data_IF_128529037796
#
_entry.id   IF_128529037796
#
_cell.length_a   1.000
_cell.length_b   1.000
_cell.length_c   1.000
_cell.angle_alpha   90.00
_cell.angle_beta   90.00
_cell.angle_gamma   90.00
#
_symmetry.space_group_name_H-M   'P 1'
#
loop_
_entity.id
_entity.type
_entity.pdbx_description
1 polymer ?
#
# COMPACT_ATOMS: atom_id res chain seq x y z
N UNK A 1 -39.21 6.92 -15.14
CA UNK A 1 -38.61 5.92 -16.38
C UNK A 1 -37.56 6.36 -17.39
N UNK A 2 -36.21 5.75 -16.70
CA UNK A 2 -35.42 5.74 -17.07
C UNK A 2 -34.47 6.64 -17.86
N UNK A 3 -33.44 7.29 -17.15
CA UNK A 3 -31.75 7.34 -18.01
C UNK A 3 -30.49 6.80 -17.50
N UNK A 4 -30.28 5.94 -18.66
CA UNK A 4 -28.63 5.23 -18.99
C UNK A 4 -28.53 3.61 -18.14
N UNK A 5 -29.03 2.47 -17.79
CA UNK A 5 -28.28 1.61 -18.64
C UNK A 5 -27.51 2.14 -19.38
N UNK A 6 -26.22 2.01 -18.90
CA UNK A 6 -24.82 1.99 -19.51
C UNK A 6 -23.91 1.36 -19.00
N UNK A 7 -22.88 0.54 -18.90
CA UNK A 7 -21.63 0.15 -18.26
C UNK A 7 -21.76 -0.52 -16.94
N UNK A 8 -22.32 -1.24 -16.40
CA UNK A 8 -22.24 -2.35 -15.34
C UNK A 8 -21.82 -3.97 -15.72
N UNK A 9 -20.95 -3.94 -17.01
CA UNK A 9 -19.99 -5.02 -17.20
C UNK A 9 -18.71 -4.58 -17.55
N UNK A 10 -17.87 -5.21 -16.77
CA UNK A 10 -16.42 -5.34 -17.03
C UNK A 10 -15.44 -3.73 -16.32
N UNK A 11 -15.24 -3.80 -14.97
CA UNK A 11 -14.50 -3.55 -14.42
C UNK A 11 -14.26 -3.86 -13.32
N UNK A 12 -13.37 -5.11 -13.05
CA UNK A 12 -12.76 -5.12 -11.41
C UNK A 12 -12.48 -3.36 -10.77
N UNK A 13 -13.36 -3.32 -9.79
CA UNK A 13 -12.87 -1.46 -9.46
C UNK A 13 -11.65 -2.18 -8.85
N UNK A 14 -10.92 -1.23 -9.44
CA UNK A 14 -9.52 -1.58 -8.73
C UNK A 14 -8.83 -1.35 -7.49
N UNK A 15 -9.77 -0.86 -6.92
CA UNK A 15 -10.11 -0.50 -5.65
C UNK A 15 -10.74 -1.65 -4.75
N UNK A 16 -11.58 -2.42 -5.05
CA UNK A 16 -11.92 -3.76 -4.75
C UNK A 16 -10.37 -5.10 -5.01
N UNK A 17 -10.01 -4.77 -5.96
CA UNK A 17 -8.54 -5.53 -6.06
C UNK A 17 -7.26 -5.44 -4.82
N UNK A 18 -7.30 -3.88 -4.74
CA UNK A 18 -6.60 -3.13 -3.56
C UNK A 18 -6.38 -4.02 -2.38
N UNK A 19 -7.74 -3.57 -2.47
CA UNK A 19 -8.68 -3.52 -0.86
C UNK A 19 -8.11 -5.27 -0.48
N UNK A 20 -8.67 -6.14 -1.46
CA UNK A 20 -8.12 -8.02 -0.97
C UNK A 20 -6.75 -8.03 -1.50
N UNK A 21 -6.15 -7.31 -1.62
CA UNK A 21 -4.55 -7.59 -2.04
C UNK A 21 -4.08 -7.07 -0.14
N UNK A 22 -4.85 -6.11 -0.21
CA UNK A 22 -4.02 -5.37 1.20
C UNK A 22 -4.77 -6.49 2.54
N UNK A 23 -5.55 -7.16 2.60
CA UNK A 23 -6.50 -8.18 3.48
C UNK A 23 -5.30 -9.22 3.18
N UNK A 24 -5.00 -10.09 2.48
CA UNK A 24 -4.21 -11.22 2.04
C UNK A 24 -2.52 -10.95 2.31
N UNK A 25 -2.31 -9.94 2.06
CA UNK A 25 -0.77 -9.73 2.79
C UNK A 25 -1.11 -9.18 4.68
N UNK A 26 -1.63 -8.47 4.55
CA UNK A 26 -1.86 -8.23 6.54
C UNK A 26 -2.02 -9.71 7.16
N UNK A 27 -2.73 -10.37 6.64
CA UNK A 27 -3.12 -12.14 7.17
C UNK A 27 -2.11 -12.67 6.91
N UNK A 28 -1.42 -12.81 6.11
CA UNK A 28 0.46 -13.47 5.61
C UNK A 28 1.22 -12.98 6.98
N UNK A 29 1.41 -11.32 7.08
CA UNK A 29 2.23 -10.80 8.08
C UNK A 29 1.97 -11.41 9.43
N UNK A 30 0.77 -11.44 9.89
CA UNK A 30 0.00 -11.48 10.68
C UNK A 30 0.40 -13.52 11.16
N UNK A 31 0.37 -13.94 10.56
CA UNK A 31 1.09 -15.05 10.28
C UNK A 31 2.25 -15.57 10.41
N UNK A 32 2.79 -14.10 10.99
CA UNK A 32 4.22 -14.52 10.31
C UNK A 32 4.95 -14.99 9.51
N UNK A 33 4.61 -14.68 8.14
CA UNK A 33 5.04 -15.19 6.98
C UNK A 33 5.37 -13.73 6.57
N UNK A 34 6.93 -13.37 5.35
CA UNK A 34 7.47 -12.25 4.72
C UNK A 34 6.67 -12.13 3.57
N UNK A 35 5.74 -11.89 3.54
CA UNK A 35 5.15 -11.62 1.89
C UNK A 35 5.60 -10.13 1.14
N UNK A 36 6.19 -10.70 0.18
CA UNK A 36 6.46 -9.63 -1.11
C UNK A 36 6.11 -8.92 -1.77
N UNK A 37 5.53 -7.48 -1.42
CA UNK A 37 4.66 -6.87 -2.01
C UNK A 37 5.00 -6.89 -4.15
N UNK A 38 6.49 -7.97 -4.40
CA UNK A 38 6.72 -7.78 -5.61
C UNK A 38 6.00 -8.82 -6.55
N UNK A 39 5.47 -10.06 -5.54
CA UNK A 39 4.69 -11.20 -6.15
C UNK A 39 3.18 -10.75 -6.05
N UNK A 40 2.50 -9.54 -5.83
CA UNK A 40 1.74 -9.66 -6.22
C UNK A 40 1.24 -8.74 -7.33
N UNK A 41 2.43 -7.20 -7.46
CA UNK A 41 2.26 -6.53 -8.58
C UNK A 41 2.92 -7.51 -9.98
N UNK A 42 3.25 -8.47 -9.87
CA UNK A 42 3.67 -9.67 -11.23
C UNK A 42 2.40 -10.12 -11.53
N UNK A 43 1.56 -10.38 -10.80
CA UNK A 43 0.12 -11.21 -11.31
C UNK A 43 -0.50 -9.83 -11.90
N UNK A 44 -0.69 -8.65 -11.93
CA UNK A 44 -0.94 -7.66 -11.98
C UNK A 44 -0.96 -6.62 -13.09
N UNK A 45 -1.71 -5.84 -14.26
CA UNK A 45 -1.80 -5.01 -15.21
C UNK A 45 -0.91 -4.15 -14.95
N UNK A 46 0.68 -3.67 -16.07
CA UNK A 46 1.31 -2.22 -14.92
C UNK A 46 0.65 -1.39 -15.07
N UNK A 47 -0.69 -1.00 -15.37
CA UNK A 47 -1.14 0.50 -15.36
C UNK A 47 -1.44 0.29 -13.84
N UNK A 48 -1.65 -0.71 -12.76
CA UNK A 48 -2.39 -0.51 -11.32
C UNK A 48 -0.95 -0.77 -10.64
N UNK A 49 0.17 -1.27 -10.99
CA UNK A 49 1.49 -1.84 -10.18
C UNK A 49 1.85 -0.09 -9.37
N UNK A 50 1.54 0.92 -9.66
CA UNK A 50 1.56 2.02 -8.97
C UNK A 50 1.23 2.12 -8.04
N UNK A 51 -0.67 1.86 -8.20
CA UNK A 51 -1.40 2.00 -6.98
C UNK A 51 -1.29 1.15 -6.26
N UNK A 52 -1.29 -0.28 -6.83
CA UNK A 52 -1.21 -1.43 -5.84
C UNK A 52 0.14 -1.16 -4.95
N UNK A 53 1.43 -0.78 -5.73
CA UNK A 53 2.79 -0.75 -4.58
C UNK A 53 2.57 0.51 -3.76
N UNK A 54 1.70 1.69 -4.43
CA UNK A 54 1.51 2.33 -2.69
C UNK A 54 0.62 1.91 -1.89
N UNK A 55 -0.55 1.48 -1.63
CA UNK A 55 -1.37 0.73 -0.84
C UNK A 55 -0.44 -0.56 -0.02
N UNK A 56 0.29 -1.18 -1.15
CA UNK A 56 0.98 -1.89 0.12
C UNK A 56 1.94 -2.12 0.55
N UNK A 57 2.80 -0.61 0.23
CA UNK A 57 4.07 -0.12 0.74
C UNK A 57 4.12 0.60 2.06
N UNK A 58 2.65 1.52 2.19
CA UNK A 58 2.03 2.01 3.23
C UNK A 58 1.63 0.90 4.40
N UNK A 59 1.22 -0.13 3.58
CA UNK A 59 0.89 -0.78 4.61
C UNK A 59 2.22 -1.78 5.57
N UNK A 60 2.62 -2.08 4.66
CA UNK A 60 4.24 -2.76 5.17
C UNK A 60 5.21 -1.89 5.91
N UNK A 61 5.28 -0.77 5.70
CA UNK A 61 5.72 0.66 6.51
C UNK A 61 4.86 0.64 8.10
N UNK A 62 3.63 0.59 7.81
CA UNK A 62 2.86 0.66 9.46
C UNK A 62 3.29 -0.91 10.02
N UNK A 63 3.10 -1.93 9.52
CA UNK A 63 3.30 -3.29 9.97
C UNK A 63 4.76 -3.46 10.97
N UNK A 64 6.02 -2.47 9.59
CA UNK A 64 6.90 -3.15 10.67
C UNK A 64 7.24 -2.18 11.76
N UNK A 65 6.59 -0.48 11.38
CA UNK A 65 7.21 0.43 12.27
C UNK A 65 6.25 -0.06 14.22
N UNK A 66 4.96 -0.75 13.63
CA UNK A 66 4.30 -1.64 15.01
C UNK A 66 5.39 -2.51 15.36
N UNK A 67 5.94 -3.36 14.80
CA UNK A 67 7.04 -4.48 15.54
C UNK A 67 8.32 -3.68 16.18
N UNK A 68 8.80 -2.38 15.60
CA UNK A 68 9.60 -1.41 16.13
C UNK A 68 10.90 -1.70 15.31
N UNK A 69 10.35 -2.06 13.97
CA UNK A 69 11.44 -1.59 13.32
C UNK A 69 11.52 -0.44 12.23
N UNK A 70 12.75 -0.14 11.70
CA UNK A 70 12.70 1.82 11.41
C UNK A 70 13.08 1.02 9.77
N UNK A 71 11.77 0.58 8.75
CA UNK A 71 12.10 0.60 7.26
C UNK A 71 12.76 2.07 6.72
N UNK A 72 14.25 1.30 5.85
CA UNK A 72 15.01 2.39 5.25
C UNK A 72 14.34 2.83 3.95
N UNK A 73 14.09 4.00 3.60
CA UNK A 73 13.43 4.34 2.18
C UNK A 73 14.80 3.57 0.77
N UNK A 74 16.03 3.82 1.22
CA UNK A 74 16.95 3.24 0.15
C UNK A 74 16.70 2.04 0.32
N UNK A 75 16.38 1.05 1.04
CA UNK A 75 15.82 -0.20 0.41
C UNK A 75 14.64 -0.52 -0.74
N UNK A 76 13.69 0.00 -0.53
CA UNK A 76 12.70 0.32 -0.77
C UNK A 76 13.18 0.92 -2.38
N UNK A 77 13.63 1.84 -2.44
CA UNK A 77 14.19 2.48 -3.78
C UNK A 77 14.95 1.59 -4.16
N UNK A 78 15.97 0.91 -3.49
CA UNK A 78 16.38 -0.17 -4.88
C UNK A 78 16.03 -1.35 -4.97
N UNK A 79 14.91 -1.78 -4.35
CA UNK A 79 13.98 -2.97 -4.34
C UNK A 79 13.24 -2.55 -5.15
N UNK A 80 12.56 -1.09 -5.44
CA UNK A 80 11.31 -0.81 -6.75
C UNK A 80 11.71 0.27 -7.61
N UNK A 81 12.82 0.02 -8.19
CA UNK A 81 13.52 1.35 -8.76
C UNK A 81 13.01 1.66 -10.18
N UNK A 82 11.95 1.11 -10.60
CA UNK A 82 11.17 1.59 -11.45
C UNK A 82 9.87 2.31 -11.16
N UNK A 83 9.85 2.39 -9.10
CA UNK A 83 8.76 2.88 -8.90
C UNK A 83 9.11 4.12 -7.94
N UNK A 84 10.48 4.23 -8.30
CA UNK A 84 10.55 4.98 -7.15
C UNK A 84 10.92 6.37 -6.65
N UNK A 85 9.61 6.57 -7.21
CA UNK A 85 8.46 8.10 -7.03
C UNK A 85 7.63 7.47 -6.23
N UNK A 86 6.98 6.74 -6.31
CA UNK A 86 5.85 5.99 -5.75
C UNK A 86 6.69 5.72 -4.27
N UNK A 87 7.92 5.03 -4.03
CA UNK A 87 8.47 4.98 -2.57
C UNK A 87 8.76 6.23 -2.16
N UNK A 88 9.37 7.30 -2.46
CA UNK A 88 9.55 8.28 -2.05
C UNK A 88 8.08 9.19 -1.57
N UNK A 89 7.03 8.69 -2.45
CA UNK A 89 6.15 10.00 -1.96
C UNK A 89 5.23 9.08 -0.79
N UNK A 90 5.26 7.71 -0.57
CA UNK A 90 4.36 6.95 0.41
C UNK A 90 5.16 6.85 1.52
N UNK A 91 6.65 7.39 1.71
CA UNK A 91 7.54 7.47 3.26
C UNK A 91 7.11 9.20 3.02
N UNK A 92 7.46 9.89 2.66
CA UNK A 92 6.45 11.47 2.93
C UNK A 92 5.78 11.62 3.45
N UNK A 93 4.29 10.61 2.81
CA UNK A 93 3.28 10.87 3.59
C UNK A 93 3.10 9.74 4.93
N UNK A 94 4.24 8.73 5.23
CA UNK A 94 3.85 8.10 6.44
C UNK A 94 4.94 9.08 7.62
N UNK A 95 5.82 9.97 7.06
CA UNK A 95 6.45 10.60 7.55
C UNK A 95 5.82 12.08 8.56
N UNK A 96 4.76 12.66 7.56
CA UNK A 96 3.61 13.22 8.07
C UNK A 96 2.65 12.55 8.98
N UNK A 97 2.09 12.08 8.30
CA UNK A 97 1.58 10.69 9.44
C UNK A 97 2.04 10.42 10.75
N UNK A 98 3.20 9.82 11.07
CA UNK A 98 3.54 10.14 12.03
C UNK A 98 3.83 11.12 13.02
N UNK A 99 3.91 12.17 12.55
CA UNK A 99 4.00 13.71 13.10
C UNK A 99 3.09 13.96 13.47
N UNK A 100 1.87 13.58 12.93
CA UNK A 100 0.48 14.22 13.38
C UNK A 100 -0.19 13.36 14.17
N UNK A 101 -0.34 12.00 14.40
CA UNK A 101 0.07 10.69 15.25
C UNK A 101 0.14 11.41 16.78
N UNK A 102 1.16 11.89 16.23
CA UNK A 102 2.63 12.38 17.57
C UNK A 102 1.53 13.56 18.65
N UNK A 103 0.95 14.39 17.59
CA UNK A 103 -0.30 15.54 17.90
C UNK A 103 -1.07 15.24 18.75
N UNK A 104 -1.71 13.79 18.78
CA UNK A 104 -2.96 13.34 19.44
C UNK A 104 -2.95 13.07 20.95
N UNK A 105 -1.65 12.93 21.49
CA UNK A 105 -1.57 12.47 22.56
C UNK A 105 -1.08 12.97 23.67
N UNK A 106 -1.43 14.82 23.36
CA UNK A 106 -0.70 16.11 24.65
C UNK A 106 -1.82 16.83 24.82
N UNK A 107 -3.26 16.60 24.34
CA UNK A 107 -4.52 17.58 24.72
C UNK A 107 -5.09 16.95 25.83
N UNK A 108 -4.50 17.00 26.95
CA UNK A 108 -5.19 16.41 28.25
C UNK A 108 -6.17 18.07 28.64
#
# INVERSE_FOLDING_TARGET
>A
MTKSSDNQETKLDVNQVIDRLCDQFEEQWQAGSDPRIEKYLENLASENHSQVLWELLALELELRQQQGEIPERSEYANRFQNFTKVVHDVFREQETAVANSMHSLTQS
#
